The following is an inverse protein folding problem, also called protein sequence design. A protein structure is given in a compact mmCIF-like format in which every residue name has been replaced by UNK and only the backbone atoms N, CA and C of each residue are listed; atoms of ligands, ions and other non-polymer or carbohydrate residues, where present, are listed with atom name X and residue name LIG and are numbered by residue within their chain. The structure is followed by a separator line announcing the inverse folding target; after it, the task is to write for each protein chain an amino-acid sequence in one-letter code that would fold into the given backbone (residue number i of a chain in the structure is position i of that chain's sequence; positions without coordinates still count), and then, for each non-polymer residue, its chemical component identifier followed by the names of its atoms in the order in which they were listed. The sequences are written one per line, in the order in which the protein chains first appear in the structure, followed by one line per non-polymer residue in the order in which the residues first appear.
data_IF_947004355203
#
_entry.id   IF_947004355203
#
_cell.length_a   1.000
_cell.length_b   1.000
_cell.length_c   1.000
_cell.angle_alpha   90.00
_cell.angle_beta   90.00
_cell.angle_gamma   90.00
#
_symmetry.space_group_name_H-M   'P 1'
#
loop_
_entity.id
_entity.type
_entity.pdbx_description
1 polymer ?
#
# COMPACT_ATOMS: atom_id res chain seq x y z
N UNK A 1 5.93 3.24 -9.26
CA UNK A 1 4.14 4.83 -9.33
C UNK A 1 3.62 4.23 -8.37
N UNK A 2 3.16 5.46 -7.71
CA UNK A 2 2.24 4.97 -6.44
C UNK A 2 1.57 6.37 -6.56
N UNK A 3 0.23 5.82 -6.27
CA UNK A 3 -1.42 6.75 -6.16
C UNK A 3 -1.37 6.96 -4.99
N UNK A 4 -1.39 7.99 -4.01
CA UNK A 4 -1.29 7.82 -2.96
C UNK A 4 -2.64 8.76 -2.77
N UNK A 5 -3.82 8.18 -1.62
CA UNK A 5 -5.29 9.31 -1.47
C UNK A 5 -4.73 10.15 -0.33
N UNK A 6 -4.78 11.25 -0.60
CA UNK A 6 -4.37 11.71 0.64
C UNK A 6 -5.38 12.95 1.64
N UNK A 7 -6.05 13.08 2.53
CA UNK A 7 -6.65 13.52 3.12
C UNK A 7 -6.12 14.90 3.70
N UNK A 8 -7.41 15.91 3.70
CA UNK A 8 -7.30 17.40 4.50
C UNK A 8 -6.22 18.51 3.60
N UNK A 9 -6.29 17.93 2.25
CA UNK A 9 -6.14 19.04 1.32
C UNK A 9 -7.37 20.17 0.73
N UNK A 10 -7.06 21.55 0.87
CA UNK A 10 -8.25 22.49 0.69
C UNK A 10 -7.45 23.32 -0.51
N UNK A 11 -6.57 23.52 -0.31
CA UNK A 11 -5.77 24.65 -1.34
C UNK A 11 -4.49 23.95 -2.15
N UNK A 12 -4.28 24.83 -3.03
CA UNK A 12 -2.81 24.61 -3.65
C UNK A 12 -1.55 24.74 -3.00
N UNK A 13 -1.88 25.48 -2.14
CA UNK A 13 -0.35 25.60 -0.70
C UNK A 13 -0.47 24.35 0.25
N UNK A 14 -1.26 23.36 0.35
CA UNK A 14 -1.17 21.98 0.52
C UNK A 14 -0.53 21.20 -0.29
N UNK A 15 -1.31 21.59 -1.55
CA UNK A 15 -0.94 20.34 -2.83
C UNK A 15 0.92 20.62 -2.32
N UNK A 16 1.02 21.83 -2.83
CA UNK A 16 2.79 22.06 -2.65
C UNK A 16 3.46 20.99 -1.25
N UNK A 17 2.59 21.53 -0.28
CA UNK A 17 3.48 21.34 1.08
C UNK A 17 3.86 19.62 0.93
N UNK A 18 2.90 18.79 0.00
CA UNK A 18 2.81 17.15 0.17
C UNK A 18 3.84 17.29 -0.80
N UNK A 19 4.21 17.72 -2.15
CA UNK A 19 5.37 17.44 -2.97
C UNK A 19 6.18 17.21 -2.53
N UNK A 20 6.63 18.78 -1.60
CA UNK A 20 7.50 18.80 -1.20
C UNK A 20 7.89 17.60 -0.23
N UNK A 21 7.32 17.54 1.11
CA UNK A 21 7.20 15.99 1.41
C UNK A 21 7.72 15.13 0.95
N UNK A 22 6.67 14.80 -0.06
CA UNK A 22 7.09 13.31 -1.12
C UNK A 22 8.98 13.60 -1.75
N UNK A 23 8.68 14.59 -2.21
CA UNK A 23 10.17 14.87 -2.92
C UNK A 23 11.38 14.70 -1.52
N UNK A 24 11.22 14.67 -0.81
CA UNK A 24 12.47 14.41 0.12
C UNK A 24 12.78 12.80 0.82
N UNK A 25 11.71 12.30 0.49
CA UNK A 25 11.75 10.90 0.67
C UNK A 25 13.00 10.37 -0.47
N UNK A 26 14.04 9.55 0.14
CA UNK A 26 14.89 9.00 -0.65
C UNK A 26 14.62 7.80 -1.75
N UNK A 27 14.80 8.31 -3.16
CA UNK A 27 14.76 7.49 -4.07
C UNK A 27 13.20 8.08 -4.84
N UNK A 28 12.82 8.91 -4.36
CA UNK A 28 11.57 9.65 -5.14
C UNK A 28 12.07 10.60 -6.17
N UNK A 29 11.81 10.30 -7.37
CA UNK A 29 12.34 11.24 -8.74
C UNK A 29 11.18 12.64 -8.61
N UNK A 30 10.02 12.06 -8.87
CA UNK A 30 8.87 13.42 -8.69
C UNK A 30 7.59 13.05 -7.74
N UNK A 31 6.60 13.85 -7.99
CA UNK A 31 5.89 13.85 -6.95
C UNK A 31 5.21 14.84 -7.45
N UNK A 32 3.79 14.56 -7.38
CA UNK A 32 2.33 15.75 -8.12
C UNK A 32 1.12 15.50 -7.75
N UNK A 33 0.57 16.51 -7.32
CA UNK A 33 -0.53 16.65 -6.04
C UNK A 33 -1.78 16.55 -7.43
N UNK A 34 -2.75 16.18 -7.11
CA UNK A 34 -4.08 16.75 -7.87
C UNK A 34 -5.32 16.80 -6.71
N UNK A 35 -5.42 18.16 -6.62
CA UNK A 35 -6.36 18.69 -5.61
C UNK A 35 -8.13 18.11 -5.98
N UNK A 36 -7.82 17.79 -7.24
CA UNK A 36 -9.96 17.48 -7.64
C UNK A 36 -9.63 16.49 -7.23
N UNK A 37 -8.76 15.14 -7.50
CA UNK A 37 -8.81 13.89 -6.81
C UNK A 37 -8.58 13.32 -5.27
N UNK A 38 -7.52 14.65 -5.45
CA UNK A 38 -7.09 14.56 -3.71
C UNK A 38 -6.51 13.30 -3.70
N UNK A 39 -5.01 12.90 -4.58
CA UNK A 39 -4.38 12.05 -4.69
C UNK A 39 -2.88 13.01 -4.75
N UNK A 40 -2.04 11.84 -4.78
CA UNK A 40 -0.49 12.55 -5.27
C UNK A 40 -0.02 10.76 -6.03
N UNK A 41 0.33 11.51 -6.86
CA UNK A 41 1.08 10.71 -7.95
C UNK A 41 2.69 11.08 -7.51
N UNK A 42 3.36 9.55 -7.08
CA UNK A 42 4.74 9.33 -7.13
C UNK A 42 5.54 8.45 -7.66
N UNK A 43 7.19 9.09 -8.32
CA UNK A 43 7.58 8.17 -9.00
C UNK A 43 8.36 8.01 -8.86
N UNK A 44 9.77 7.01 -8.07
CA UNK A 44 10.35 6.72 -7.69
C UNK A 44 11.24 5.49 -8.10
N UNK A 45 12.07 4.79 -7.11
CA UNK A 45 13.24 3.62 -7.31
C UNK A 45 12.29 2.65 -6.37
N UNK A 46 12.85 1.44 -6.55
CA UNK A 46 12.31 0.00 -6.06
C UNK A 46 12.77 0.21 -4.68
N UNK A 47 13.36 0.76 -3.95
CA UNK A 47 13.92 1.45 -2.74
C UNK A 47 12.84 2.62 -1.67
N UNK A 48 11.98 2.94 -2.59
CA UNK A 48 10.64 3.81 -1.62
C UNK A 48 9.74 2.95 -1.58
N UNK A 49 9.71 2.95 -0.36
CA UNK A 49 8.30 2.39 0.55
C UNK A 49 7.43 2.99 0.73
N UNK A 50 6.11 2.03 0.14
CA UNK A 50 4.42 2.89 0.38
C UNK A 50 4.56 3.33 2.02
N UNK A 51 4.83 2.63 2.94
CA UNK A 51 5.59 3.41 3.93
C UNK A 51 5.81 4.61 4.48
N UNK A 52 6.99 4.36 4.07
CA UNK A 52 7.67 6.10 4.11
C UNK A 52 6.96 7.36 3.67
N UNK A 53 6.61 6.83 2.20
CA UNK A 53 5.39 7.94 1.68
C UNK A 53 4.24 8.12 2.31
N UNK A 54 3.69 7.31 3.32
CA UNK A 54 2.78 7.58 4.25
C UNK A 54 2.94 8.40 5.33
N UNK A 55 3.85 8.52 5.66
CA UNK A 55 5.05 8.83 6.93
C UNK A 55 5.24 10.52 6.43
N UNK A 56 5.86 10.71 5.16
CA UNK A 56 6.07 12.00 4.99
C UNK A 56 4.22 12.68 4.68
N UNK A 57 3.70 12.56 3.97
CA UNK A 57 2.36 13.05 4.18
C UNK A 57 2.05 13.12 5.35
N UNK A 58 2.04 12.60 6.73
CA UNK A 58 1.29 12.26 7.56
C UNK A 58 2.42 13.65 8.63
N UNK A 59 3.40 14.13 7.95
CA UNK A 59 4.64 14.99 8.58
C UNK A 59 4.40 16.18 7.88
N UNK A 60 3.77 16.08 7.45
CA UNK A 60 3.34 17.49 6.54
C UNK A 60 2.28 18.06 6.81
N UNK A 61 1.52 17.33 8.12
CA UNK A 61 0.10 17.50 8.85
C UNK A 61 -1.06 17.21 7.75
N UNK A 62 -1.34 15.70 7.23
CA UNK A 62 -2.38 15.47 6.14
C UNK A 62 -2.40 13.98 6.59
N UNK A 63 -3.21 13.09 6.25
CA UNK A 63 -3.38 11.88 6.56
C UNK A 63 -4.04 11.00 5.19
N UNK A 64 -3.03 9.84 4.83
CA UNK A 64 -3.56 8.90 4.05
C UNK A 64 -4.43 7.84 4.46
N UNK A 65 -5.68 7.90 4.21
CA UNK A 65 -6.42 7.01 4.23
C UNK A 65 -5.93 5.11 4.79
N UNK A 66 -6.53 4.45 5.66
CA UNK A 66 -5.88 3.01 5.93
C UNK A 66 -7.15 2.09 5.30
N UNK A 67 -7.13 1.28 4.81
CA UNK A 67 -7.77 0.26 4.93
C UNK A 67 -6.84 -1.06 4.87
N UNK A 68 -7.99 -2.21 5.25
CA UNK A 68 -7.07 -3.75 5.60
C UNK A 68 -8.17 -4.30 4.75
N UNK A 69 -7.45 -5.74 4.35
CA UNK A 69 -8.17 -6.36 3.53
C UNK A 69 -7.65 -7.57 4.02
N UNK A 70 -8.88 -9.29 4.21
CA UNK A 70 -8.43 -10.42 4.59
C UNK A 70 -8.44 -11.12 3.38
N UNK A 71 -7.28 -12.09 3.42
CA UNK A 71 -7.40 -13.26 2.43
C UNK A 71 -7.20 -14.58 3.02
N UNK A 72 -7.72 -15.01 2.39
CA UNK A 72 -7.86 -16.89 2.75
C UNK A 72 -6.32 -17.31 1.79
N UNK A 73 -5.57 -17.60 2.52
CA UNK A 73 -4.53 -18.61 1.06
C UNK A 73 -4.46 -19.73 1.51
N UNK A 74 -4.44 -20.77 0.51
CA UNK A 74 -4.58 -22.59 0.54
C UNK A 74 -2.81 -22.52 -0.38
N UNK A 75 -2.37 -23.86 0.35
CA UNK A 75 -1.37 -24.21 -0.06
C UNK A 75 -0.26 -23.88 0.67
N UNK A 76 -0.45 -23.39 1.78
CA UNK A 76 0.74 -23.04 3.22
C UNK A 76 1.10 -24.42 3.52
N UNK A 77 2.11 -24.41 3.77
CA UNK A 77 2.61 -25.99 4.30
C UNK A 77 4.12 -25.81 5.57
N UNK A 78 4.72 -24.43 5.71
CA UNK A 78 5.51 -24.29 6.40
C UNK A 78 5.94 -22.44 6.40
N UNK A 79 6.94 -22.48 7.40
CA UNK A 79 7.02 -20.93 7.97
C UNK A 79 7.58 -20.15 6.49
N UNK A 80 8.31 -20.75 5.57
CA UNK A 80 8.93 -20.70 4.19
C UNK A 80 7.96 -19.92 3.44
N UNK A 81 6.73 -20.53 3.41
CA UNK A 81 5.34 -20.16 2.55
C UNK A 81 5.17 -18.93 2.90
N UNK A 82 5.04 -18.81 4.29
CA UNK A 82 4.45 -17.45 4.77
C UNK A 82 5.49 -16.18 4.71
N UNK A 83 6.72 -16.31 4.47
CA UNK A 83 7.54 -15.09 4.43
C UNK A 83 7.29 -15.03 2.70
N UNK A 84 7.44 -15.99 2.19
CA UNK A 84 7.13 -15.50 0.46
C UNK A 84 5.82 -15.04 0.59
N UNK A 85 4.49 -15.53 0.84
CA UNK A 85 3.33 -14.64 0.67
C UNK A 85 3.42 -13.50 0.96
N UNK A 86 4.26 -13.17 2.55
CA UNK A 86 4.48 -11.77 2.64
C UNK A 86 5.08 -10.72 1.95
N UNK A 87 6.49 -10.86 1.41
CA UNK A 87 7.36 -10.58 0.56
C UNK A 87 6.55 -10.51 -0.64
N UNK A 88 5.93 -11.13 -1.07
CA UNK A 88 4.81 -10.94 -2.96
C UNK A 88 4.16 -9.63 -2.21
N UNK A 89 3.41 -9.47 -1.11
CA UNK A 89 2.49 -8.88 -0.84
C UNK A 89 2.62 -7.37 -0.70
N UNK A 90 4.01 -7.20 0.39
CA UNK A 90 4.74 -5.72 0.71
C UNK A 90 5.81 -5.62 -0.69
N UNK A 91 6.23 -5.74 -1.80
CA UNK A 91 6.18 -5.75 -2.82
C UNK A 91 5.14 -5.08 -3.67
N UNK A 92 3.99 -4.77 -3.41
CA UNK A 92 2.82 -4.51 -4.17
C UNK A 92 3.13 -2.65 -3.93
N UNK A 93 2.88 -2.33 -4.72
CA UNK A 93 2.82 -0.34 -4.22
C UNK A 93 1.64 0.05 -3.61
N UNK A 94 1.67 0.90 -2.17
CA UNK A 94 0.16 0.79 -1.65
C UNK A 94 0.07 0.36 -0.69
N UNK A 95 0.51 -1.13 -0.12
CA UNK A 95 0.29 -2.18 0.98
C UNK A 95 1.47 -1.68 2.06
N UNK A 96 0.85 -0.85 2.80
CA UNK A 96 1.76 -0.73 4.40
C UNK A 96 2.43 -2.07 4.78
N UNK A 97 1.65 -2.92 5.36
CA UNK A 97 1.85 -3.94 6.01
C UNK A 97 1.04 -4.87 5.43
N UNK A 98 1.84 -6.58 5.51
CA UNK A 98 1.23 -7.61 5.41
C UNK A 98 1.24 -8.46 6.71
N UNK A 99 0.67 -8.74 7.16
CA UNK A 99 1.14 -10.23 8.02
C UNK A 99 0.27 -11.49 7.41
N UNK A 100 0.97 -12.82 7.90
CA UNK A 100 0.06 -14.01 7.52
C UNK A 100 0.43 -15.00 8.68
N UNK A 101 -1.12 -15.28 8.54
CA UNK A 101 -1.18 -16.12 9.98
C UNK A 101 -0.98 -18.14 9.49
N UNK A 102 -0.23 -18.32 9.63
CA UNK A 102 -0.22 -20.31 9.34
C UNK A 102 -1.51 -21.25 9.41
N UNK A 103 -1.42 -20.84 10.93
CA UNK A 103 -2.65 -21.49 12.06
C UNK A 103 -3.82 -21.41 10.91
N UNK A 104 -4.16 -20.34 10.79
CA UNK A 104 -5.79 -19.97 10.14
C UNK A 104 -5.50 -19.61 8.69
N UNK A 105 -4.66 -19.73 8.22
CA UNK A 105 -4.09 -19.58 6.82
C UNK A 105 -4.91 -18.01 6.15
N UNK A 106 -4.78 -17.40 7.21
CA UNK A 106 -5.15 -16.15 6.16
C UNK A 106 -3.75 -15.63 6.38
N UNK A 107 -4.21 -14.02 5.36
CA UNK A 107 -3.41 -12.86 5.16
C UNK A 107 -3.91 -11.41 5.53
N UNK A 108 -3.47 -10.67 6.21
CA UNK A 108 -4.29 -9.33 6.60
C UNK A 108 -3.25 -8.60 6.20
N UNK A 109 -3.69 -7.43 4.98
CA UNK A 109 -2.80 -6.31 4.51
C UNK A 109 -3.31 -5.04 4.67
N UNK A 110 -2.46 -4.49 5.48
CA UNK A 110 -3.22 -2.88 5.59
C UNK A 110 -2.44 -2.09 4.66
N UNK A 111 -3.26 -1.33 3.90
CA UNK A 111 -3.49 -1.02 2.32
C UNK A 111 -3.56 0.43 2.20
N UNK A 112 -2.96 1.83 1.31
CA UNK A 112 -3.83 3.18 1.14
C UNK A 112 -3.95 3.24 -0.52
N UNK A 113 -3.94 1.70 -1.01
CA UNK A 113 -4.62 1.95 -2.75
C UNK A 113 -5.20 2.06 -3.00
N UNK A 114 -5.93 1.79 -4.25
CA UNK A 114 -7.17 1.99 -4.82
C UNK A 114 -7.80 1.09 -4.71
N UNK A 115 -8.92 0.89 -5.73
CA UNK A 115 -10.07 -0.12 -5.69
C UNK A 115 -9.46 -1.87 -6.25
N UNK A 116 -7.82 -1.86 -6.97
CA UNK A 116 -7.55 -2.21 -7.76
C UNK A 116 -6.55 -3.34 -6.72
N UNK A 117 -6.03 -2.95 -5.65
CA UNK A 117 -5.23 -3.61 -5.06
C UNK A 117 -5.57 -4.37 -4.43
N UNK A 118 -6.76 -5.02 -4.24
CA UNK A 118 -7.15 -6.26 -3.65
C UNK A 118 -7.03 -7.70 -5.03
N UNK A 119 -7.37 -7.11 -6.05
CA UNK A 119 -7.14 -8.08 -7.18
C UNK A 119 -5.32 -8.14 -7.42
N UNK A 120 -4.88 -7.42 -7.14
CA UNK A 120 -3.27 -7.37 -7.31
C UNK A 120 -2.82 -7.87 -6.40
N UNK A 121 -3.27 -8.00 -5.21
CA UNK A 121 -2.51 -8.75 -4.42
C UNK A 121 -3.24 -10.59 -4.44
N UNK A 122 -4.48 -10.57 -4.79
CA UNK A 122 -4.51 -11.71 -5.08
C UNK A 122 -3.40 -12.37 -6.26
N UNK A 123 -3.32 -11.61 -7.75
CA UNK A 123 -2.26 -11.65 -8.74
C UNK A 123 -0.72 -12.24 -7.93
N UNK A 124 -0.92 -11.37 -7.33
CA UNK A 124 0.83 -11.63 -6.68
C UNK A 124 0.83 -12.97 -5.62
N UNK A 125 -0.17 -13.44 -5.01
CA UNK A 125 -0.23 -15.19 -4.01
C UNK A 125 -0.75 -16.03 -5.41
N UNK A 126 -0.75 -15.97 -6.16
CA UNK A 126 -1.00 -17.08 -7.52
C UNK A 126 0.32 -16.99 -7.86
N UNK A 127 1.04 -15.73 -7.99
CA UNK A 127 2.37 -15.84 -8.71
C UNK A 127 3.43 -16.74 -7.91
N UNK A 128 3.55 -16.32 -6.62
CA UNK A 128 3.68 -17.06 -5.91
C UNK A 128 3.79 -18.25 -5.55
N UNK A 129 2.72 -19.27 -6.35
CA UNK A 129 2.78 -20.39 -6.24
C UNK A 129 1.43 -21.16 -5.30
N UNK A 130 0.43 -20.28 -4.73
CA UNK A 130 -0.28 -20.20 -3.71
C UNK A 130 -1.99 -20.31 -4.15
N UNK A 131 -3.00 -20.52 -3.84
CA UNK A 131 -4.01 -19.77 -4.29
C UNK A 131 -4.61 -19.13 -3.21
N UNK A 132 -5.50 -18.06 -3.01
CA UNK A 132 -5.68 -16.66 -2.45
C UNK A 132 -7.28 -16.34 -2.61
N UNK A 133 -8.16 -16.21 -1.41
CA UNK A 133 -9.42 -15.59 -2.03
C UNK A 133 -9.29 -14.71 -0.75
N UNK A 134 -10.58 -13.73 -1.57
CA UNK A 134 -10.57 -12.68 -1.12
C UNK A 134 -11.54 -12.84 0.11
N UNK A 135 -11.53 -12.14 1.48
CA UNK A 135 -12.25 -12.56 2.47
C UNK A 135 -13.26 -11.09 2.67
N UNK A 136 -12.68 -10.76 2.71
CA UNK A 136 -12.94 -9.12 3.30
C UNK A 136 -11.52 -7.74 2.34
N UNK A 137 -12.35 -6.60 2.11
CA UNK A 137 -11.82 -5.33 1.48
C UNK A 137 -12.42 -4.43 1.80
N UNK A 138 -11.31 -3.62 1.57
CA UNK A 138 -11.66 -1.84 2.01
C UNK A 138 -12.22 -1.51 3.42
N UNK A 139 -11.58 -2.00 4.47
CA UNK A 139 -12.30 -1.84 5.87
C UNK A 139 -11.66 -0.81 6.02
N UNK A 140 -12.42 0.22 6.93
CA UNK A 140 -11.36 0.80 7.66
C UNK A 140 -10.03 0.29 8.75
N UNK A 141 -9.37 1.10 9.27
CA UNK A 141 -8.26 0.40 9.37
C UNK A 141 -8.58 0.61 11.62
#
# INVERSE_FOLDING_TARGET
MWTIPIEGMTCASCAGRVEKALLRVPGVSSARVNLASETALVEGGAQVGSQALAESVQRAGYQVPRKVMELAVEGMSCASCVTRIEKALNALPGVLEASVNLATQQARVAYWGGADLPTQALAAVQKAGYTAHLLNADQPA
#
